data_IF_832538862305
#
_entry.id   IF_832538862305
#
_cell.length_a   1.000
_cell.length_b   1.000
_cell.length_c   1.000
_cell.angle_alpha   90.00
_cell.angle_beta   90.00
_cell.angle_gamma   90.00
#
_symmetry.space_group_name_H-M   'P 1'
#
loop_
_entity.id
_entity.type
_entity.pdbx_description
1 polymer ?
#
# COMPACT_ATOMS: atom_id res chain seq x y z
N UNK A 1 1.18 -32.58 -46.06
CA UNK A 1 1.74 -32.80 -44.87
C UNK A 1 1.47 -31.01 -44.35
N UNK A 2 0.08 -30.96 -43.76
CA UNK A 2 -0.48 -29.78 -43.34
C UNK A 2 0.72 -29.51 -41.39
N UNK A 3 1.04 -28.28 -41.48
CA UNK A 3 1.65 -27.97 -40.65
C UNK A 3 0.49 -26.86 -39.52
N UNK A 4 -0.56 -27.54 -38.89
CA UNK A 4 -0.82 -26.54 -38.22
C UNK A 4 -0.23 -25.74 -36.84
N UNK A 5 -0.02 -24.66 -37.14
CA UNK A 5 0.27 -23.53 -35.95
C UNK A 5 -0.67 -23.35 -35.25
N UNK A 6 -0.50 -23.20 -33.95
CA UNK A 6 -1.24 -23.15 -33.31
C UNK A 6 -1.61 -22.12 -32.36
N UNK A 7 -3.43 -22.26 -32.82
CA UNK A 7 -3.98 -21.26 -32.89
C UNK A 7 -4.64 -20.68 -31.52
N UNK A 8 -3.90 -21.18 -30.29
CA UNK A 8 -3.73 -20.71 -28.62
C UNK A 8 -3.14 -19.52 -28.42
N UNK A 9 -1.78 -19.81 -29.40
CA UNK A 9 -0.82 -18.58 -29.40
C UNK A 9 -1.01 -17.33 -29.39
N UNK A 10 -1.97 -17.34 -30.06
CA UNK A 10 -2.43 -15.57 -30.81
C UNK A 10 -3.44 -14.91 -29.97
N UNK A 11 -4.65 -15.89 -28.81
CA UNK A 11 -5.00 -15.33 -28.31
C UNK A 11 -4.88 -14.45 -27.34
N UNK A 12 -3.94 -15.62 -26.57
CA UNK A 12 -2.63 -14.82 -25.45
C UNK A 12 -2.46 -13.21 -26.03
N UNK A 13 -2.02 -12.94 -26.73
CA UNK A 13 -1.56 -11.56 -27.03
C UNK A 13 -2.31 -10.38 -27.59
N UNK A 14 -3.53 -11.10 -27.90
CA UNK A 14 -4.79 -10.30 -27.91
C UNK A 14 -5.29 -9.87 -26.53
N UNK A 15 -5.22 -10.40 -25.25
CA UNK A 15 -5.60 -10.42 -23.96
C UNK A 15 -4.94 -9.44 -23.42
N UNK A 16 -3.53 -9.59 -23.65
CA UNK A 16 -2.50 -8.24 -22.65
C UNK A 16 -2.74 -7.60 -23.46
N UNK A 17 -2.85 -7.23 -24.66
CA UNK A 17 -3.20 -5.59 -25.44
C UNK A 17 -4.78 -4.85 -24.35
N UNK A 18 -5.62 -5.91 -24.13
CA UNK A 18 -6.95 -5.89 -23.62
C UNK A 18 -7.19 -5.37 -21.98
N UNK A 19 -5.72 -5.53 -21.18
CA UNK A 19 -5.70 -5.31 -19.83
C UNK A 19 -4.60 -3.62 -19.81
N UNK A 20 -3.93 -3.75 -21.11
CA UNK A 20 -3.33 -2.09 -21.30
C UNK A 20 -4.11 -1.06 -21.63
N UNK A 21 -5.43 -1.60 -22.37
CA UNK A 21 -6.65 -0.52 -22.71
C UNK A 21 -7.96 -0.41 -21.79
N UNK A 22 -8.16 -1.69 -21.02
CA UNK A 22 -9.59 -1.55 -20.28
C UNK A 22 -9.23 -2.12 -18.79
N UNK A 23 -8.72 -1.29 -17.84
CA UNK A 23 -8.42 -0.95 -16.61
C UNK A 23 -7.44 -0.26 -16.16
N UNK A 24 -8.07 0.78 -15.28
CA UNK A 24 -7.50 2.03 -14.59
C UNK A 24 -6.28 2.53 -14.99
N UNK A 25 -6.06 3.22 -16.05
CA UNK A 25 -5.33 3.98 -16.66
C UNK A 25 -5.78 4.69 -17.82
N UNK A 26 -6.79 4.23 -18.67
CA UNK A 26 -7.01 5.38 -19.39
C UNK A 26 -8.33 6.20 -19.61
N UNK A 27 -8.75 5.69 -18.65
CA UNK A 27 -10.07 6.90 -17.77
C UNK A 27 -8.91 8.31 -17.09
N UNK A 28 -8.30 8.37 -16.75
CA UNK A 28 -7.47 9.31 -15.94
C UNK A 28 -7.45 10.29 -16.49
N UNK A 29 -7.17 10.76 -17.26
CA UNK A 29 -7.15 12.58 -17.53
C UNK A 29 -8.16 12.44 -19.07
N UNK A 30 -9.02 12.06 -19.32
CA UNK A 30 -10.12 12.93 -20.65
C UNK A 30 -11.00 14.17 -20.13
N UNK A 31 -10.11 15.51 -20.18
CA UNK A 31 -10.92 16.46 -19.99
C UNK A 31 -9.39 17.52 -19.92
N UNK A 32 -9.76 18.15 -21.61
CA UNK A 32 -8.91 19.56 -22.00
C UNK A 32 -9.80 19.73 -23.81
N UNK A 33 -10.24 20.53 -23.29
CA UNK A 33 -10.97 21.29 -24.91
C UNK A 33 -9.52 22.53 -24.60
N UNK A 34 -8.62 22.74 -25.30
CA UNK A 34 -8.46 24.25 -25.06
C UNK A 34 -9.23 25.36 -26.02
N UNK A 35 -9.53 26.19 -24.56
CA UNK A 35 -10.74 26.91 -25.58
C UNK A 35 -9.76 28.22 -24.49
N UNK A 36 -9.03 29.47 -25.25
CA UNK A 36 -9.01 30.90 -25.48
C UNK A 36 -10.11 31.11 -25.60
N UNK A 37 -10.80 31.57 -24.00
CA UNK A 37 -11.11 33.26 -23.73
C UNK A 37 -11.11 33.82 -22.25
N UNK A 38 -10.83 34.57 -22.00
CA UNK A 38 -10.75 34.97 -20.72
C UNK A 38 -12.03 35.98 -20.72
N UNK A 39 -12.58 34.78 -19.92
CA UNK A 39 -13.70 35.56 -19.15
C UNK A 39 -13.66 35.65 -17.67
N UNK A 40 -13.21 36.53 -16.60
CA UNK A 40 -13.56 35.90 -15.24
C UNK A 40 -14.59 35.04 -14.77
N UNK A 41 -14.11 33.63 -14.78
CA UNK A 41 -15.13 32.98 -13.84
C UNK A 41 -15.88 33.38 -12.27
N UNK A 42 -16.48 33.61 -12.01
CA UNK A 42 -17.29 33.60 -10.72
C UNK A 42 -16.57 32.26 -9.98
N UNK A 43 -16.17 32.69 -8.69
CA UNK A 43 -15.93 31.56 -7.99
C UNK A 43 -17.63 30.49 -7.94
N UNK A 44 -17.11 29.31 -7.72
CA UNK A 44 -18.28 28.42 -7.65
C UNK A 44 -18.96 28.30 -6.00
N UNK A 45 -20.20 28.27 -6.55
CA UNK A 45 -20.81 28.62 -5.05
C UNK A 45 -20.76 27.31 -4.67
N UNK A 46 -19.73 26.65 -3.42
CA UNK A 46 -20.08 25.83 -2.17
C UNK A 46 -21.56 25.20 -2.71
N UNK A 47 -21.65 24.09 -2.95
CA UNK A 47 -23.38 24.09 -3.20
C UNK A 47 -23.10 23.06 -1.40
N UNK A 48 -24.36 23.33 -0.43
CA UNK A 48 -23.92 22.51 0.54
C UNK A 48 -24.29 20.88 0.24
N UNK A 49 -23.34 20.39 0.92
CA UNK A 49 -23.69 18.71 0.32
C UNK A 49 -25.35 18.43 0.98
N UNK A 50 -25.88 17.89 0.17
CA UNK A 50 -27.20 17.35 0.57
C UNK A 50 -26.99 16.23 1.12
N UNK A 51 -26.92 16.12 2.17
CA UNK A 51 -26.53 14.67 3.52
C UNK A 51 -27.84 14.01 2.59
N UNK A 52 -28.10 13.12 1.48
CA UNK A 52 -28.37 12.00 1.10
C UNK A 52 -28.17 10.80 2.40
N UNK A 53 -29.25 10.24 3.24
CA UNK A 53 -29.21 9.47 3.83
C UNK A 53 -29.96 7.89 3.17
N UNK A 54 -29.11 7.15 2.39
CA UNK A 54 -29.93 5.71 1.78
C UNK A 54 -29.69 5.06 2.77
N UNK A 55 -30.78 4.35 2.86
CA UNK A 55 -30.48 2.70 3.46
C UNK A 55 -29.83 2.03 2.56
N UNK A 56 -29.40 0.64 2.68
CA UNK A 56 -29.01 -0.28 2.07
C UNK A 56 -29.73 -1.48 2.74
N UNK A 57 -30.85 -1.71 2.37
CA UNK A 57 -31.12 -2.84 2.89
C UNK A 57 -31.91 -4.24 1.99
N UNK A 58 -31.24 -5.33 2.01
CA UNK A 58 -31.80 -6.18 1.02
C UNK A 58 -33.30 -6.51 1.25
N UNK A 59 -34.18 -6.67 0.12
CA UNK A 59 -35.54 -7.19 0.33
C UNK A 59 -35.48 -8.28 1.26
N UNK A 60 -36.68 -8.30 2.40
CA UNK A 60 -36.72 -9.57 3.05
C UNK A 60 -36.40 -10.92 2.16
N UNK A 61 -37.63 -10.61 1.02
CA UNK A 61 -38.02 -11.74 -0.06
C UNK A 61 -36.79 -12.08 -0.87
N UNK A 62 -35.39 -11.31 -0.73
CA UNK A 62 -34.51 -11.77 -1.14
C UNK A 62 -33.10 -12.28 -0.49
N UNK A 63 -33.82 -12.39 0.86
CA UNK A 63 -32.56 -12.94 2.09
C UNK A 63 -31.85 -14.12 1.80
N UNK A 64 -32.88 -14.83 1.30
CA UNK A 64 -32.38 -16.17 0.87
C UNK A 64 -31.65 -16.50 -0.37
N UNK A 65 -32.27 -15.89 -1.40
CA UNK A 65 -30.97 -15.74 -2.23
C UNK A 65 -30.02 -15.25 -1.84
N UNK A 66 -29.74 -14.31 -1.35
CA UNK A 66 -28.72 -13.51 -0.81
C UNK A 66 -27.52 -14.51 0.08
N UNK A 67 -28.70 -15.13 0.89
CA UNK A 67 -27.44 -16.19 1.78
C UNK A 67 -27.15 -16.89 1.06
N UNK A 68 -27.57 -17.66 0.17
CA UNK A 68 -27.15 -18.72 -1.04
C UNK A 68 -26.02 -18.45 -2.03
N UNK A 69 -26.08 -16.65 -2.41
CA UNK A 69 -25.38 -16.39 -2.98
C UNK A 69 -23.55 -16.09 -2.10
N UNK A 70 -23.95 -15.56 -0.73
CA UNK A 70 -22.89 -15.34 0.22
C UNK A 70 -21.97 -16.62 0.42
N UNK A 71 -22.96 -17.67 0.90
CA UNK A 71 -22.08 -19.03 1.34
C UNK A 71 -21.65 -19.48 0.21
N UNK A 72 -22.02 -19.65 -1.25
CA UNK A 72 -21.73 -20.25 -2.24
C UNK A 72 -20.09 -19.23 -2.86
N UNK A 73 -20.14 -17.76 -2.32
CA UNK A 73 -18.95 -16.74 -2.78
C UNK A 73 -17.83 -17.31 -1.83
N UNK A 74 -18.47 -17.42 -0.34
CA UNK A 74 -17.37 -17.98 0.73
C UNK A 74 -16.78 -19.18 0.56
N UNK A 75 -17.42 -19.94 0.26
CA UNK A 75 -17.16 -21.37 0.12
C UNK A 75 -15.73 -21.59 -1.63
N UNK A 76 -16.37 -20.69 -2.45
CA UNK A 76 -15.18 -20.62 -3.61
C UNK A 76 -14.15 -19.81 -2.95
N UNK A 77 -14.16 -18.71 -1.89
CA UNK A 77 -13.28 -17.85 -1.54
C UNK A 77 -11.90 -18.86 -0.47
N UNK A 78 -12.78 -19.59 0.26
CA UNK A 78 -12.09 -20.31 1.20
C UNK A 78 -11.75 -21.83 0.38
N UNK A 79 -11.57 -22.21 -0.61
CA UNK A 79 -10.94 -23.21 -1.16
C UNK A 79 -9.98 -22.66 -2.15
N UNK A 80 -9.96 -20.87 -2.81
CA UNK A 80 -9.23 -20.55 -3.65
C UNK A 80 -7.87 -20.14 -2.92
N UNK A 81 -8.26 -20.10 -1.43
CA UNK A 81 -7.35 -19.36 -0.42
C UNK A 81 -5.84 -19.61 -0.48
N UNK A 82 -5.33 -21.21 -0.74
CA UNK A 82 -3.79 -21.88 -0.58
C UNK A 82 -3.15 -21.45 -1.72
N UNK A 83 -3.96 -21.11 -3.23
CA UNK A 83 -3.40 -20.40 -4.36
C UNK A 83 -3.05 -19.44 -4.44
N UNK A 84 -4.13 -18.36 -3.65
CA UNK A 84 -4.05 -16.97 -3.73
C UNK A 84 -2.99 -16.35 -2.96
N UNK A 85 -3.10 -17.39 -1.71
CA UNK A 85 -1.62 -16.96 -0.84
C UNK A 85 -0.28 -17.62 -1.28
N UNK A 86 -0.42 -18.32 -2.03
CA UNK A 86 0.73 -18.95 -2.54
C UNK A 86 1.53 -17.79 -3.76
N UNK A 87 0.30 -17.08 -4.56
CA UNK A 87 0.70 -16.40 -5.41
C UNK A 87 1.68 -15.25 -5.11
N UNK A 88 0.84 -14.60 -3.70
CA UNK A 88 1.29 -12.83 -2.97
C UNK A 88 2.97 -13.87 -2.77
N UNK A 89 2.80 -14.65 -2.01
CA UNK A 89 4.33 -15.20 -1.51
C UNK A 89 5.19 -15.54 -2.25
N UNK A 90 4.91 -15.88 -3.29
CA UNK A 90 5.86 -16.46 -4.42
C UNK A 90 6.40 -15.67 -5.13
N UNK A 91 5.25 -14.51 -5.42
CA UNK A 91 6.06 -13.22 -5.81
C UNK A 91 7.07 -12.13 -4.94
N UNK A 92 7.35 -12.29 -3.52
CA UNK A 92 7.65 -11.67 -2.67
C UNK A 92 9.27 -12.76 -2.17
N UNK A 93 8.89 -14.03 -2.72
CA UNK A 93 10.49 -14.44 -2.89
C UNK A 93 11.08 -14.34 -3.95
N UNK A 94 10.51 -14.18 -5.30
CA UNK A 94 11.02 -13.48 -6.42
C UNK A 94 11.65 -12.26 -6.85
N UNK A 95 10.77 -11.32 -5.96
CA UNK A 95 11.07 -9.85 -6.37
C UNK A 95 11.22 -9.22 -4.94
N UNK A 96 11.43 -8.11 -4.91
CA UNK A 96 12.52 -7.44 -3.85
C UNK A 96 11.00 -7.22 -2.61
N UNK A 97 10.93 -7.77 -1.77
CA UNK A 97 9.56 -7.70 -0.98
C UNK A 97 9.58 -6.18 -0.14
N UNK A 98 10.75 -6.09 0.31
CA UNK A 98 10.58 -4.26 1.11
C UNK A 98 10.22 -3.53 -0.41
N UNK A 99 10.79 -3.79 -2.16
CA UNK A 99 9.97 -2.61 -2.36
C UNK A 99 8.52 -2.95 -2.91
N UNK A 100 8.05 -3.98 -2.95
CA UNK A 100 6.40 -4.27 -3.43
C UNK A 100 5.73 -3.87 -1.93
N UNK A 101 6.56 -4.01 -0.64
CA UNK A 101 5.09 -3.38 0.79
C UNK A 101 5.51 -2.03 0.28
N UNK A 102 6.94 -1.74 0.17
CA UNK A 102 6.30 0.26 0.49
C UNK A 102 6.03 0.91 -0.83
N UNK A 103 5.91 -0.16 -2.29
CA UNK A 103 4.99 0.70 -3.33
C UNK A 103 3.81 0.03 -3.23
N UNK A 104 3.37 -0.60 -2.41
CA UNK A 104 1.84 -1.18 -1.92
C UNK A 104 1.22 -0.29 -1.27
N UNK A 105 2.16 0.14 -0.03
CA UNK A 105 1.46 1.39 0.75
C UNK A 105 1.57 2.75 0.60
N UNK A 106 2.70 3.18 -0.59
CA UNK A 106 2.73 4.31 -1.66
C UNK A 106 0.99 4.89 -2.26
N UNK A 107 0.69 3.92 -3.28
CA UNK A 107 -0.45 3.67 -4.13
C UNK A 107 -1.63 3.29 -3.18
N UNK A 108 -1.38 2.78 -2.05
CA UNK A 108 -2.93 2.12 -1.42
C UNK A 108 -3.21 3.03 -0.38
N UNK A 109 -2.15 4.22 0.29
CA UNK A 109 -2.70 4.31 1.72
C UNK A 109 -2.39 6.28 1.72
N UNK A 110 -1.62 6.24 0.28
CA UNK A 110 -1.63 8.27 0.15
C UNK A 110 -2.29 8.89 -0.55
N UNK A 111 -3.15 9.83 0.11
CA UNK A 111 -3.88 10.65 -1.26
C UNK A 111 -2.88 11.61 -1.44
N UNK A 112 -3.11 11.87 -2.82
CA UNK A 112 -2.27 13.08 -3.61
C UNK A 112 -3.29 14.37 -3.21
N UNK A 113 -2.09 15.52 -3.00
CA UNK A 113 -2.72 16.58 -2.31
C UNK A 113 -2.75 17.27 -3.56
N UNK A 114 -3.77 18.10 -4.24
CA UNK A 114 -3.76 18.55 -5.85
C UNK A 114 -4.03 20.09 -5.52
N UNK A 115 -3.31 21.45 -6.03
CA UNK A 115 -3.94 22.54 -6.16
C UNK A 115 -5.42 22.70 -5.60
N UNK A 116 -5.97 22.09 -5.68
CA UNK A 116 -7.85 22.21 -5.15
C UNK A 116 -7.75 21.87 -3.64
N UNK A 117 -6.89 21.41 -2.95
CA UNK A 117 -6.77 20.54 -1.81
C UNK A 117 -6.32 18.78 -1.71
N UNK A 118 -6.42 19.06 -0.15
CA UNK A 118 -6.28 16.85 -0.36
C UNK A 118 -7.79 16.51 -1.59
N UNK A 119 -6.94 15.08 -2.15
CA UNK A 119 -8.01 14.96 -3.18
C UNK A 119 -8.91 13.43 -1.74
N UNK A 120 -9.79 13.60 -1.58
CA UNK A 120 -9.96 12.92 -0.80
C UNK A 120 -10.18 11.25 -1.28
N UNK A 121 -9.74 10.66 -2.11
CA UNK A 121 -9.79 9.68 -2.57
C UNK A 121 -8.35 8.99 -2.61
N UNK A 122 -7.65 8.11 -2.67
CA UNK A 122 -6.67 7.06 -2.48
C UNK A 122 -7.24 7.25 -4.20
N UNK A 123 -5.56 6.56 -4.58
CA UNK A 123 -5.32 6.52 -5.88
C UNK A 123 -5.71 5.16 -6.15
N UNK A 124 -5.91 4.19 -5.44
CA UNK A 124 -6.53 2.78 -5.73
C UNK A 124 -7.37 2.81 -4.37
N UNK A 125 -8.94 2.76 -4.71
CA UNK A 125 -9.81 2.85 -3.82
C UNK A 125 -10.44 1.31 -2.95
N UNK A 126 -9.20 0.69 -3.63
CA UNK A 126 -9.74 -0.94 -2.64
C UNK A 126 -8.86 -1.75 -2.07
N UNK A 127 -7.97 -0.96 -1.66
CA UNK A 127 -6.36 -0.63 -0.73
C UNK A 127 -6.74 0.03 0.63
N UNK A 128 -6.67 -0.66 1.45
CA UNK A 128 -6.37 -0.07 2.72
C UNK A 128 -6.13 -1.01 3.61
N UNK A 129 -5.83 -0.01 4.71
CA UNK A 129 -4.89 -0.23 5.94
C UNK A 129 -4.54 -1.41 6.11
N UNK A 130 -5.17 -2.25 6.15
CA UNK A 130 -4.96 -3.47 7.00
C UNK A 130 -4.59 -4.91 5.66
N UNK A 131 -4.86 -4.19 4.54
CA UNK A 131 -4.79 -4.86 3.70
C UNK A 131 -2.41 -5.00 3.65
N UNK A 132 -2.01 -3.51 3.63
CA UNK A 132 -0.53 -2.85 3.48
C UNK A 132 0.11 -3.91 5.12
N UNK A 133 -0.69 -4.00 5.95
CA UNK A 133 -0.64 -4.57 7.85
C UNK A 133 -0.33 -6.41 6.97
N UNK A 134 -1.26 -6.73 6.10
CA UNK A 134 -1.66 -8.35 5.60
C UNK A 134 -0.47 -8.29 5.34
N UNK A 135 -0.14 -7.84 4.21
CA UNK A 135 1.29 -7.85 3.55
C UNK A 135 2.64 -8.26 4.14
N UNK A 136 2.87 -7.28 5.02
CA UNK A 136 4.01 -6.39 5.84
C UNK A 136 4.08 -8.18 6.48
N UNK A 137 3.06 -8.62 7.34
CA UNK A 137 2.96 -10.00 7.84
C UNK A 137 3.10 -10.90 7.20
N UNK A 138 2.88 -10.89 5.45
CA UNK A 138 3.56 -12.36 4.93
C UNK A 138 4.72 -12.07 4.61
N UNK A 139 5.29 -11.16 4.63
CA UNK A 139 6.80 -10.63 4.11
C UNK A 139 7.25 -11.16 5.34
N UNK A 140 7.01 -11.29 6.60
CA UNK A 140 7.69 -11.32 8.24
C UNK A 140 7.95 -12.92 8.19
N UNK A 141 6.83 -13.58 7.61
CA UNK A 141 6.71 -15.13 7.46
C UNK A 141 7.97 -15.69 6.80
N UNK A 142 8.38 -15.01 5.71
CA UNK A 142 9.42 -15.60 4.98
C UNK A 142 10.86 -15.02 5.26
N UNK A 143 11.55 -16.09 5.56
CA UNK A 143 13.36 -16.01 6.06
C UNK A 143 14.12 -14.82 5.06
N UNK A 144 15.26 -13.79 5.39
CA UNK A 144 15.71 -13.50 5.19
C UNK A 144 16.58 -13.44 3.82
N UNK A 145 17.10 -14.73 4.20
CA UNK A 145 17.85 -15.71 2.79
C UNK A 145 16.78 -16.29 1.90
N UNK A 146 15.49 -16.17 1.65
CA UNK A 146 14.35 -16.58 1.08
C UNK A 146 14.33 -15.63 0.38
N UNK A 147 14.33 -14.20 0.63
CA UNK A 147 13.66 -13.31 -0.08
C UNK A 147 14.10 -12.93 -1.24
N UNK A 148 12.90 -12.44 -2.45
CA UNK A 148 13.21 -12.21 -3.86
C UNK A 148 14.71 -10.90 -4.10
N UNK A 149 15.48 -11.33 -4.90
CA UNK A 149 16.47 -10.63 -5.32
C UNK A 149 16.21 -9.38 -6.82
N UNK A 150 14.94 -10.55 -7.55
CA UNK A 150 14.62 -9.56 -8.57
C UNK A 150 14.11 -8.19 -8.22
N UNK A 151 14.32 -7.31 -9.19
CA UNK A 151 13.22 -6.01 -9.13
C UNK A 151 11.73 -6.45 -10.06
N UNK A 152 10.75 -6.05 -8.32
CA UNK A 152 9.57 -5.77 -8.74
C UNK A 152 8.96 -4.99 -10.33
N UNK A 153 8.23 -5.64 -11.02
CA UNK A 153 8.15 -4.74 -12.59
C UNK A 153 6.24 -4.15 -12.12
N UNK A 154 6.02 -3.19 -12.78
CA UNK A 154 4.41 -2.94 -12.99
C UNK A 154 3.32 -3.97 -12.89
N UNK A 155 3.80 -4.93 -13.54
CA UNK A 155 2.88 -6.33 -13.64
C UNK A 155 3.03 -6.97 -12.49
N UNK A 156 3.93 -6.94 -11.74
CA UNK A 156 4.12 -7.68 -10.43
C UNK A 156 3.21 -6.99 -9.42
N UNK A 157 3.41 -5.64 -9.13
CA UNK A 157 2.52 -5.33 -8.57
C UNK A 157 1.34 -4.83 -8.80
N UNK A 158 0.43 -4.96 -9.95
CA UNK A 158 -0.70 -5.52 -10.46
C UNK A 158 -1.33 -6.40 -10.01
N UNK A 159 -0.57 -7.51 -10.02
CA UNK A 159 -0.93 -9.14 -9.04
C UNK A 159 -0.58 -8.82 -7.82
N UNK A 160 0.03 -8.13 -7.34
CA UNK A 160 0.00 -7.97 -5.72
C UNK A 160 -1.48 -7.29 -4.91
N UNK A 161 -1.62 -6.06 -5.82
CA UNK A 161 -2.76 -5.33 -5.99
C UNK A 161 -4.26 -5.61 -6.09
N UNK A 162 -4.06 -6.66 -6.76
CA UNK A 162 -5.37 -7.55 -7.11
C UNK A 162 -5.27 -8.63 -5.61
N UNK A 163 -4.07 -9.24 -5.70
CA UNK A 163 -4.31 -10.84 -4.75
C UNK A 163 -4.50 -10.65 -3.54
N UNK A 164 -3.85 -9.24 -3.09
CA UNK A 164 -3.36 -9.33 -1.53
C UNK A 164 -5.12 -8.61 -1.03
N UNK A 165 -5.82 -7.93 -1.46
CA UNK A 165 -7.49 -8.03 -0.68
C UNK A 165 -8.09 -8.82 -0.91
N UNK A 166 -8.01 -9.63 -1.87
CA UNK A 166 -8.64 -11.44 -2.03
C UNK A 166 -8.24 -12.35 -1.25
N UNK A 167 -7.08 -11.84 -0.33
CA UNK A 167 -6.30 -13.43 0.62
C UNK A 167 -7.45 -12.20 2.05
N UNK A 168 -7.24 -10.95 1.94
CA UNK A 168 -7.96 -10.41 2.96
C UNK A 168 -9.36 -10.73 3.40
N UNK A 169 -9.82 -10.82 2.31
CA UNK A 169 -11.57 -10.91 2.34
C UNK A 169 -11.63 -12.26 2.73
N UNK A 170 -10.93 -13.48 2.23
CA UNK A 170 -10.99 -15.05 2.35
C UNK A 170 -11.49 -15.14 4.01
N UNK A 171 -10.86 -14.62 4.63
CA UNK A 171 -10.50 -14.12 5.94
C UNK A 171 -12.42 -13.87 6.63
N UNK A 172 -13.13 -13.44 5.90
CA UNK A 172 -14.50 -12.74 6.35
C UNK A 172 -15.12 -14.31 5.78
N UNK A 173 -14.94 -14.60 4.88
CA UNK A 173 -15.75 -16.11 4.04
C UNK A 173 -15.62 -17.50 4.98
N UNK A 174 -14.07 -16.80 5.55
CA UNK A 174 -13.96 -18.61 6.29
C UNK A 174 -15.07 -18.34 7.86
N UNK A 175 -15.17 -17.26 8.20
CA UNK A 175 -16.32 -17.05 9.23
C UNK A 175 -17.61 -16.64 8.82
N UNK A 176 -17.91 -16.97 7.62
CA UNK A 176 -19.44 -17.05 7.61
C UNK A 176 -19.49 -18.12 7.20
N UNK A 177 -18.58 -18.91 7.05
CA UNK A 177 -18.71 -20.26 6.83
C UNK A 177 -18.91 -20.85 8.02
N UNK A 178 -18.15 -20.84 9.28
CA UNK A 178 -18.23 -20.85 10.51
C UNK A 178 -19.55 -20.67 11.12
N UNK A 179 -19.91 -19.32 10.68
CA UNK A 179 -21.62 -19.55 11.28
C UNK A 179 -23.19 -20.14 10.39
N UNK A 180 -22.58 -21.09 9.23
CA UNK A 180 -23.41 -22.04 8.26
C UNK A 180 -23.08 -22.75 9.30
N UNK A 181 -24.81 -23.06 9.78
CA UNK A 181 -25.20 -23.74 10.45
C UNK A 181 -25.95 -23.76 12.00
N UNK A 182 -25.79 -23.09 12.60
CA UNK A 182 -25.72 -22.13 13.73
C UNK A 182 -27.08 -21.64 13.62
N UNK A 183 -27.75 -22.54 14.66
CA UNK A 183 -29.20 -22.81 14.47
C UNK A 183 -30.20 -21.37 15.96
N UNK A 184 -28.74 -21.50 17.00
CA UNK A 184 -29.71 -20.69 17.96
C UNK A 184 -29.18 -19.31 18.02
N UNK A 185 -30.17 -18.83 18.06
CA UNK A 185 -30.34 -16.86 17.86
C UNK A 185 -29.85 -16.11 18.64
N UNK A 186 -29.06 -16.98 19.55
CA UNK A 186 -28.48 -15.83 20.94
C UNK A 186 -27.08 -16.14 20.09
N UNK A 187 -26.65 -16.95 20.23
CA UNK A 187 -25.45 -17.57 19.38
C UNK A 187 -24.81 -17.03 18.05
N UNK A 188 -25.87 -16.98 17.13
CA UNK A 188 -26.04 -16.03 15.71
C UNK A 188 -25.64 -14.83 16.22
N UNK A 189 -26.93 -14.22 17.13
CA UNK A 189 -26.31 -12.43 17.50
C UNK A 189 -25.38 -11.88 18.22
N UNK A 190 -24.25 -13.21 19.50
CA UNK A 190 -23.11 -12.95 19.32
C UNK A 190 -22.20 -12.68 18.15
N UNK A 191 -21.91 -13.96 17.42
CA UNK A 191 -21.11 -14.04 16.14
C UNK A 191 -21.71 -12.51 15.30
N UNK A 192 -22.73 -12.48 15.09
CA UNK A 192 -23.16 -10.94 14.00
C UNK A 192 -22.47 -9.67 15.24
N UNK A 193 -22.38 -9.57 16.23
CA UNK A 193 -21.87 -8.76 17.18
C UNK A 193 -20.25 -8.62 16.93
N UNK A 194 -19.63 -9.38 17.08
CA UNK A 194 -18.26 -9.82 17.26
C UNK A 194 -17.89 -9.35 15.80
N UNK A 195 -18.52 -10.07 14.25
CA UNK A 195 -17.85 -9.56 12.94
C UNK A 195 -17.76 -8.21 12.79
N UNK A 196 -18.82 -7.76 13.33
CA UNK A 196 -19.32 -6.27 13.17
C UNK A 196 -18.24 -5.31 13.97
N UNK A 197 -18.01 -5.40 15.42
CA UNK A 197 -17.07 -4.93 16.03
C UNK A 197 -15.52 -5.19 14.89
N UNK A 198 -15.14 -6.39 14.42
CA UNK A 198 -13.97 -6.80 13.66
C UNK A 198 -14.15 -5.91 12.77
N UNK A 199 -14.93 -5.55 11.77
CA UNK A 199 -15.41 -4.97 10.52
C UNK A 199 -15.19 -3.47 10.85
N UNK A 200 -15.55 -2.76 11.72
CA UNK A 200 -15.13 -1.58 12.38
C UNK A 200 -13.37 -1.56 12.86
N UNK A 201 -12.64 -2.53 13.51
CA UNK A 201 -11.93 -2.03 13.89
C UNK A 201 -10.91 -2.48 13.13
N UNK A 202 -11.50 -3.03 11.55
CA UNK A 202 -10.26 -3.57 10.49
C UNK A 202 -9.98 -2.16 9.44
N UNK A 203 -11.52 -1.59 9.34
CA UNK A 203 -11.51 -0.59 8.80
C UNK A 203 -10.95 1.12 9.45
N UNK A 204 -11.01 1.07 10.71
CA UNK A 204 -11.15 2.46 11.19
C UNK A 204 -10.16 2.10 12.05
N UNK A 205 -8.59 2.63 11.51
CA UNK A 205 -7.53 2.82 12.94
C UNK A 205 -6.78 3.88 13.67
N UNK A 206 -7.37 5.01 13.14
CA UNK A 206 -7.79 6.63 13.85
C UNK A 206 -8.51 6.49 14.08
N UNK A 207 -9.22 7.30 15.35
CA UNK A 207 -10.41 7.50 16.02
C UNK A 207 -10.46 9.36 15.91
N UNK A 208 -9.55 9.92 15.46
CA UNK A 208 -9.66 11.52 15.08
C UNK A 208 -8.60 11.77 13.98
N UNK A 209 -8.37 12.98 13.72
CA UNK A 209 -7.61 13.73 12.66
C UNK A 209 -5.92 13.55 13.51
N UNK A 210 -5.06 12.71 12.54
CA UNK A 210 -3.75 12.36 12.45
C UNK A 210 -2.97 13.17 14.12
N UNK A 211 -3.08 14.74 13.88
CA UNK A 211 -2.77 15.66 14.56
C UNK A 211 -3.09 15.42 16.65
N UNK A 212 -4.28 15.33 15.87
CA UNK A 212 -5.11 15.04 17.74
C UNK A 212 -4.97 14.32 18.28
N UNK A 213 -4.87 12.96 17.42
CA UNK A 213 -3.89 11.47 17.64
C UNK A 213 -2.51 11.70 18.69
N UNK A 214 -1.92 12.02 17.99
CA UNK A 214 -0.85 12.48 18.60
C UNK A 214 -0.65 13.16 20.05
N UNK A 215 -1.33 14.30 19.69
CA UNK A 215 -1.70 15.13 20.67
C UNK A 215 -1.88 14.63 22.18
N UNK A 216 -3.43 13.99 22.12
CA UNK A 216 -4.07 12.98 22.75
C UNK A 216 -3.00 12.18 23.51
N UNK A 217 -2.59 11.25 22.58
CA UNK A 217 -1.23 10.25 23.09
C UNK A 217 -0.06 10.45 24.00
N UNK A 218 0.33 11.74 23.20
CA UNK A 218 1.50 12.08 24.16
C UNK A 218 1.06 13.06 25.91
N UNK A 219 -0.50 13.66 25.69
CA UNK A 219 -1.12 14.01 27.45
C UNK A 219 -1.32 12.81 27.75
N UNK A 220 -1.83 12.00 27.18
CA UNK A 220 -1.99 10.74 28.19
C UNK A 220 -1.19 10.01 28.94
N UNK A 221 -0.30 9.59 27.75
CA UNK A 221 0.97 8.65 28.24
C UNK A 221 2.22 9.64 28.70
N UNK A 222 2.67 10.91 28.80
CA UNK A 222 3.86 11.49 29.36
C UNK A 222 3.39 11.88 30.43
N UNK A 223 2.71 11.41 31.12
CA UNK A 223 2.77 11.28 32.72
C UNK A 223 3.80 10.09 33.35
N UNK A 224 3.63 9.26 32.23
CA UNK A 224 4.31 7.70 32.56
C UNK A 224 5.38 7.79 32.40
N UNK A 225 6.21 8.88 31.29
CA UNK A 225 7.28 8.49 31.28
C UNK A 225 8.84 8.74 32.10
N UNK A 226 8.65 8.78 33.21
CA UNK A 226 8.94 9.14 34.42
C UNK A 226 9.71 7.34 34.63
N UNK A 227 8.96 6.94 34.24
CA UNK A 227 8.71 5.27 34.97
C UNK A 227 8.81 4.23 33.87
N UNK A 228 8.63 4.86 32.43
CA UNK A 228 9.22 4.02 31.65
C UNK A 228 10.75 4.43 31.07
N UNK A 229 11.19 5.32 31.52
CA UNK A 229 12.33 5.53 30.90
C UNK A 229 13.62 4.53 31.64
N UNK A 230 13.22 4.05 32.77
CA UNK A 230 14.30 3.67 33.37
C UNK A 230 14.30 1.78 33.31
N UNK A 231 12.90 1.43 32.25
CA UNK A 231 12.88 0.34 32.18
C UNK A 231 12.89 0.09 30.88
N UNK A 232 12.77 1.11 29.68
CA UNK A 232 12.37 0.75 28.38
C UNK A 232 13.99 2.23 27.37
N UNK A 233 14.99 2.70 28.71
CA UNK A 233 15.72 3.56 28.06
C UNK A 233 14.96 4.95 27.70
N UNK A 234 13.87 4.70 27.20
CA UNK A 234 13.02 6.20 26.62
C UNK A 234 11.44 6.12 27.16
N UNK A 235 11.11 7.26 26.94
CA UNK A 235 9.35 7.15 27.38
C UNK A 235 8.58 7.49 26.34
N UNK A 236 7.70 7.34 26.53
CA UNK A 236 6.22 6.96 25.70
C UNK A 236 6.43 8.50 24.93
N UNK A 237 6.50 9.99 25.29
CA UNK A 237 6.91 10.59 24.83
C UNK A 237 7.85 10.78 23.55
N UNK A 238 8.80 10.21 23.98
CA UNK A 238 10.33 10.00 23.15
C UNK A 238 9.73 9.16 22.38
N UNK A 239 9.10 7.82 22.15
CA UNK A 239 8.79 6.82 21.03
C UNK A 239 7.04 7.63 19.93
N UNK A 240 6.43 8.56 20.66
CA UNK A 240 5.63 9.27 19.84
C UNK A 240 6.66 10.09 18.65
N UNK A 241 7.40 10.83 19.52
CA UNK A 241 7.80 11.89 18.71
C UNK A 241 8.95 11.45 17.73
N UNK A 242 9.60 10.54 17.96
CA UNK A 242 10.35 9.45 17.01
C UNK A 242 9.56 9.08 15.67
N UNK A 243 8.48 8.27 16.26
CA UNK A 243 7.75 7.61 15.07
C UNK A 243 6.93 9.23 13.80
N UNK A 244 6.40 9.90 15.03
CA UNK A 244 6.00 11.12 13.98
C UNK A 244 7.28 11.76 13.28
N UNK A 245 8.46 11.47 13.41
CA UNK A 245 9.66 12.04 13.04
C UNK A 245 9.92 11.30 11.53
N UNK A 246 9.67 9.91 11.84
CA UNK A 246 10.20 9.17 10.55
C UNK A 246 8.54 9.20 9.74
N UNK A 247 7.13 9.64 10.44
CA UNK A 247 6.04 9.64 9.05
C UNK A 247 6.44 10.80 8.35
N UNK A 248 6.62 12.15 9.31
CA UNK A 248 6.88 13.30 8.56
C UNK A 248 7.77 13.33 7.04
N UNK A 249 8.85 12.22 7.47
CA UNK A 249 10.06 12.44 6.73
C UNK A 249 9.79 11.60 5.60
N UNK A 250 8.98 10.07 5.54
CA UNK A 250 8.08 9.50 4.74
C UNK A 250 7.47 10.45 3.62
N UNK A 251 6.42 11.20 4.53
CA UNK A 251 5.49 12.01 3.61
C UNK A 251 6.21 12.71 3.13
N UNK A 252 6.99 13.73 3.36
CA UNK A 252 8.35 14.64 2.74
C UNK A 252 8.87 13.89 1.32
N UNK A 253 9.57 12.63 1.11
CA UNK A 253 10.51 12.27 0.19
C UNK A 253 9.40 11.71 -0.57
N UNK A 254 7.92 11.32 -0.47
CA UNK A 254 7.30 11.11 -1.09
C UNK A 254 6.58 12.18 -1.81
N UNK A 255 6.07 13.21 -1.21
CA UNK A 255 5.82 14.64 -2.33
C UNK A 255 6.71 15.03 -2.81
N UNK A 256 7.93 14.64 -2.24
CA UNK A 256 9.57 15.43 -3.26
C UNK A 256 8.91 14.77 -4.63
N UNK A 257 8.96 13.13 -4.42
CA UNK A 257 9.05 12.35 -5.33
C UNK A 257 7.98 12.16 -6.47
N UNK A 258 6.56 12.56 -5.87
CA UNK A 258 5.11 13.13 -6.92
C UNK A 258 5.88 14.82 -7.93
N UNK A 259 5.98 15.60 -6.90
CA UNK A 259 6.51 16.23 -7.27
C UNK A 259 7.27 16.45 -8.52
N UNK A 260 8.39 15.80 -8.36
CA UNK A 260 8.90 15.69 -9.59
C UNK A 260 8.35 15.29 -10.92
N UNK A 261 7.85 13.66 -10.53
CA UNK A 261 6.70 13.00 -11.79
C UNK A 261 5.99 13.96 -12.34
N UNK A 262 5.10 14.81 -11.72
CA UNK A 262 4.50 15.81 -11.64
C UNK A 262 5.03 16.91 -12.64
N UNK A 263 6.55 17.11 -12.90
CA UNK A 263 7.26 17.48 -14.18
C UNK A 263 7.57 17.21 -15.19
N UNK A 264 7.37 15.61 -15.10
CA UNK A 264 8.15 14.72 -15.86
C UNK A 264 6.43 14.38 -17.26
N UNK A 265 5.48 13.69 -16.32
CA UNK A 265 4.34 12.88 -16.98
C UNK A 265 3.65 13.69 -17.57
N UNK A 266 3.16 14.89 -17.84
CA UNK A 266 2.41 15.72 -18.22
C UNK A 266 3.26 16.54 -19.88
N UNK A 267 4.29 15.53 -20.32
CA UNK A 267 5.22 16.04 -21.28
C UNK A 267 4.36 16.10 -22.67
N UNK A 268 4.82 16.59 -23.79
CA UNK A 268 3.49 16.32 -24.79
C UNK A 268 3.51 15.26 -25.58
N UNK A 269 5.51 14.72 -25.78
CA UNK A 269 5.36 13.57 -26.31
C UNK A 269 6.35 12.98 -25.61
N UNK A 270 6.95 11.67 -26.22
CA UNK A 270 7.93 10.85 -25.67
C UNK A 270 9.13 11.01 -25.97
N UNK A 271 9.89 11.69 -26.69
CA UNK A 271 11.18 12.31 -26.96
C UNK A 271 11.38 13.61 -25.30
N UNK A 272 10.49 14.77 -25.73
CA UNK A 272 10.16 15.55 -24.48
C UNK A 272 9.99 14.24 -22.59
N UNK A 273 8.58 14.09 -23.33
CA UNK A 273 9.35 13.39 -21.96
C UNK A 273 10.32 12.60 -21.23
N UNK A 274 11.54 11.72 -21.73
CA UNK A 274 12.15 11.45 -21.69
C UNK A 274 13.54 12.49 -21.18
N UNK A 275 13.78 13.16 -22.02
CA UNK A 275 14.21 15.03 -21.68
C UNK A 275 14.18 15.12 -20.28
N UNK A 276 12.73 15.73 -20.55
CA UNK A 276 12.19 16.22 -18.96
C UNK A 276 12.71 14.87 -17.39
N UNK A 277 12.76 13.97 -17.77
CA UNK A 277 13.02 12.96 -17.33
C UNK A 277 14.59 12.84 -16.47
N UNK A 278 15.50 12.78 -17.68
CA UNK A 278 16.85 12.86 -16.91
C UNK A 278 17.03 14.29 -16.10
N UNK A 279 16.33 15.71 -16.88
CA UNK A 279 16.60 16.89 -16.53
C UNK A 279 15.80 17.00 -14.83
N UNK A 280 14.89 16.34 -14.52
CA UNK A 280 14.42 16.43 -13.13
C UNK A 280 14.63 14.95 -12.15
N UNK A 281 15.44 14.08 -12.72
CA UNK A 281 16.14 12.91 -12.10
C UNK A 281 17.72 13.10 -12.75
N UNK A 282 18.39 13.89 -11.65
CA UNK A 282 19.53 14.03 -11.96
C UNK A 282 20.60 13.28 -11.98
N UNK A 283 20.30 12.16 -11.15
CA UNK A 283 20.88 11.34 -10.75
C UNK A 283 21.03 9.80 -11.26
N UNK A 284 20.00 10.42 -12.74
CA UNK A 284 20.23 8.90 -13.68
C UNK A 284 21.78 8.92 -14.39
N UNK A 285 21.63 7.50 -14.86
CA UNK A 285 22.89 7.93 -14.87
C UNK A 285 22.78 7.52 -17.11
N UNK A 286 23.72 8.16 -17.95
CA UNK A 286 23.67 7.89 -19.20
C UNK A 286 22.90 9.66 -19.53
N UNK A 287 22.66 9.49 -21.01
CA UNK A 287 21.85 11.09 -21.64
C UNK A 287 20.05 10.33 -21.84
N UNK A 288 19.73 10.99 -21.94
CA UNK A 288 17.71 10.99 -22.50
C UNK A 288 18.14 10.93 -23.89
N UNK A 289 19.08 10.45 -24.56
CA UNK A 289 19.29 10.27 -26.04
C UNK A 289 19.62 8.96 -26.56
N UNK A 290 20.44 8.12 -25.17
CA UNK A 290 20.59 6.93 -24.94
C UNK A 290 19.84 6.13 -25.16
N UNK A 291 18.58 6.60 -24.21
CA UNK A 291 17.48 5.76 -23.54
C UNK A 291 16.05 5.81 -25.26
N UNK A 292 16.29 6.86 -25.71
CA UNK A 292 15.95 7.42 -27.12
C UNK A 292 15.83 6.23 -28.17
N UNK A 293 17.64 6.01 -28.51
CA UNK A 293 17.81 5.47 -29.42
C UNK A 293 17.99 3.91 -28.85
N UNK A 294 18.08 3.20 -27.78
CA UNK A 294 17.48 2.09 -27.05
C UNK A 294 16.57 1.41 -26.93
N UNK A 295 15.31 2.32 -26.98
CA UNK A 295 13.66 2.18 -27.01
C UNK A 295 13.19 1.80 -28.65
N UNK A 296 12.46 0.34 -28.64
CA UNK A 296 11.84 0.08 -29.68
C UNK A 296 10.97 0.92 -30.54
N UNK A 297 10.77 0.38 -31.97
CA UNK A 297 9.99 1.56 -32.62
C UNK A 297 8.39 2.09 -32.13
N UNK A 298 7.92 2.69 -31.84
CA UNK A 298 6.05 2.74 -32.17
C UNK A 298 6.07 2.96 -30.52
N UNK A 299 6.97 3.22 -29.31
CA UNK A 299 6.39 3.27 -28.14
C UNK A 299 5.43 4.66 -27.70
N UNK A 300 4.17 4.09 -27.26
CA UNK A 300 3.06 5.05 -26.95
C UNK A 300 3.54 6.19 -25.88
N UNK A 301 2.90 7.27 -25.63
CA UNK A 301 3.46 8.24 -25.08
C UNK A 301 2.73 7.32 -23.04
N UNK A 302 1.70 6.55 -23.28
CA UNK A 302 1.19 6.14 -22.07
C UNK A 302 2.23 4.74 -21.83
N UNK A 303 3.36 4.12 -22.90
CA UNK A 303 3.52 3.07 -22.66
C UNK A 303 4.99 3.54 -22.11
N UNK A 304 5.48 5.01 -22.29
CA UNK A 304 6.75 5.42 -21.61
C UNK A 304 6.25 5.98 -20.38
N UNK A 305 5.03 6.66 -20.29
CA UNK A 305 4.69 7.28 -18.84
C UNK A 305 4.97 5.59 -17.88
N UNK A 306 4.20 4.67 -18.39
CA UNK A 306 4.20 3.63 -17.53
C UNK A 306 6.01 3.25 -17.41
N UNK A 307 6.88 2.89 -18.31
CA UNK A 307 7.92 2.72 -17.66
C UNK A 307 8.60 3.50 -17.23
N UNK A 308 8.21 4.96 -17.39
CA UNK A 308 9.23 6.10 -16.33
C UNK A 308 8.59 5.84 -14.59
N UNK A 309 7.26 5.63 -14.70
CA UNK A 309 6.50 5.67 -13.55
C UNK A 309 7.04 4.06 -12.78
N UNK A 310 7.10 3.09 -13.33
CA UNK A 310 7.57 1.83 -12.87
C UNK A 310 9.18 1.79 -12.14
N UNK A 311 9.88 2.62 -13.72
CA UNK A 311 11.20 2.67 -12.70
C UNK A 311 11.41 3.97 -11.66
N UNK A 312 10.61 4.78 -11.57
CA UNK A 312 10.16 5.43 -10.28
C UNK A 312 10.10 4.56 -8.88
N UNK A 313 9.04 3.84 -9.12
CA UNK A 313 8.39 2.75 -8.11
C UNK A 313 9.70 2.01 -7.42
N UNK A 314 10.84 1.74 -8.21
CA UNK A 314 12.01 0.90 -7.70
C UNK A 314 12.46 2.00 -6.10
N UNK A 315 12.70 3.24 -6.47
CA UNK A 315 12.76 3.85 -5.11
C UNK A 315 12.28 4.03 -3.59
N UNK A 316 10.83 3.57 -4.01
CA UNK A 316 9.86 3.33 -2.86
C UNK A 316 10.66 2.85 -1.48
N UNK A 317 10.88 1.84 -1.79
CA UNK A 317 12.12 0.96 -0.30
C UNK A 317 12.90 1.96 0.64
N UNK A 318 13.91 2.60 -1.18
CA UNK A 318 15.15 3.70 -0.31
C UNK A 318 14.03 4.44 0.96
N UNK A 319 12.82 5.31 0.20
CA UNK A 319 12.24 6.31 0.72
C UNK A 319 11.23 5.85 2.16
N UNK A 320 10.87 4.21 2.24
CA UNK A 320 10.55 4.07 3.47
C UNK A 320 11.74 3.44 4.15
N UNK A 321 12.50 3.83 4.07
CA UNK A 321 14.07 3.06 4.77
C UNK A 321 15.00 4.14 5.35
N UNK A 322 14.36 3.93 6.98
CA UNK A 322 15.81 5.22 7.68
C UNK A 322 16.71 4.79 8.68
N UNK A 323 17.65 5.33 8.74
CA UNK A 323 18.94 4.91 9.90
C UNK A 323 18.69 5.85 10.82
N UNK A 324 19.05 5.04 12.21
CA UNK A 324 18.90 5.76 13.54
C UNK A 324 19.68 7.29 13.49
N UNK A 325 20.77 7.39 12.87
CA UNK A 325 21.73 8.69 13.03
C UNK A 325 20.57 9.73 12.57
N UNK A 326 19.82 9.35 10.97
CA UNK A 326 18.99 9.97 10.44
C UNK A 326 17.85 10.15 11.46
N UNK A 327 17.43 9.52 11.85
CA UNK A 327 15.87 9.55 12.42
C UNK A 327 16.25 10.29 13.60
N UNK A 328 17.57 9.77 14.48
CA UNK A 328 17.73 10.97 15.64
C UNK A 328 18.27 12.52 14.85
N UNK A 329 18.42 13.13 14.13
CA UNK A 329 18.55 14.23 13.74
C UNK A 329 16.97 14.66 13.43
N UNK A 330 16.32 14.01 12.86
CA UNK A 330 14.96 14.23 12.41
C UNK A 330 14.37 14.59 13.55
N UNK A 331 14.43 13.39 14.68
CA UNK A 331 13.64 13.60 15.97
C UNK A 331 14.07 14.76 17.09
N UNK A 332 15.63 15.22 16.97
CA UNK A 332 16.27 15.88 18.07
C UNK A 332 16.72 14.90 19.07
N UNK A 333 16.55 13.56 19.33
CA UNK A 333 16.40 12.14 20.47
C UNK A 333 18.07 11.96 19.77
N UNK A 334 18.91 11.42 21.36
CA UNK A 334 20.12 10.88 21.51
C UNK A 334 20.10 9.09 20.39
N UNK A 335 20.73 8.81 19.48
CA UNK A 335 20.86 7.87 18.64
C UNK A 335 20.61 6.78 19.53
N UNK A 336 20.94 6.53 21.07
CA UNK A 336 20.77 5.25 21.99
C UNK A 336 19.07 5.09 22.23
N UNK A 337 19.07 6.28 22.31
CA UNK A 337 17.50 6.71 22.11
C UNK A 337 16.41 5.68 21.38
N UNK A 338 17.02 6.40 20.24
CA UNK A 338 15.72 6.25 18.59
C UNK A 338 16.34 4.68 18.44
N UNK A 339 17.67 3.91 18.68
CA UNK A 339 17.98 2.69 18.62
C UNK A 339 17.06 1.77 19.44
N UNK A 340 17.10 2.20 20.72
CA UNK A 340 15.86 1.61 21.34
C UNK A 340 14.52 1.39 21.16
N UNK A 341 14.48 2.07 20.47
CA UNK A 341 12.55 2.72 19.96
C UNK A 341 12.46 1.89 18.63
N UNK A 342 13.62 2.33 17.90
CA UNK A 342 13.21 1.42 16.71
C UNK A 342 13.13 0.10 16.98
N UNK A 343 14.52 -0.58 17.64
CA UNK A 343 14.29 -2.18 18.14
C UNK A 343 13.20 -2.64 18.81
N UNK A 344 12.61 -2.08 19.27
CA UNK A 344 11.40 -2.08 20.09
C UNK A 344 9.73 -1.84 19.40
N UNK A 345 9.99 -1.53 18.46
CA UNK A 345 8.63 -1.50 17.00
C UNK A 345 9.13 -2.13 15.95
N UNK A 346 10.01 -3.26 15.91
CA UNK A 346 10.41 -3.89 14.55
C UNK A 346 10.74 -5.15 14.99
N UNK A 347 10.70 -5.67 13.58
CA UNK A 347 10.79 -7.22 13.84
C UNK A 347 11.96 -7.83 12.98
N UNK A 348 12.61 -8.66 13.29
CA UNK A 348 13.35 -9.36 12.07
C UNK A 348 12.86 -9.95 10.60
N UNK A 349 13.32 -10.12 9.97
CA UNK A 349 13.18 -11.03 8.78
C UNK A 349 12.76 -12.55 9.18
N UNK A 350 11.60 -12.73 8.66
CA UNK A 350 11.43 -14.46 9.18
C UNK A 350 11.15 -15.07 10.87
N UNK A 351 10.77 -13.53 11.54
CA UNK A 351 10.13 -13.90 12.98
C UNK A 351 8.80 -14.11 13.03
N UNK A 352 8.08 -14.47 12.11
CA UNK A 352 6.83 -14.96 11.87
C UNK A 352 6.85 -16.20 11.29
N UNK A 353 7.78 -16.87 11.17
CA UNK A 353 7.86 -18.11 9.93
C UNK A 353 7.02 -19.23 11.38
N UNK A 354 6.55 -19.44 10.55
CA UNK A 354 5.48 -20.84 11.00
C UNK A 354 4.37 -20.71 11.25
N UNK A 355 4.41 -19.06 11.35
CA UNK A 355 2.98 -19.10 12.17
C UNK A 355 1.41 -19.16 11.21
N UNK A 356 0.50 -19.68 11.28
CA UNK A 356 -0.08 -19.84 11.41
C UNK A 356 -1.58 -18.41 10.07
N UNK A 357 -1.58 -18.62 8.95
CA UNK A 357 -1.62 -17.46 8.47
C UNK A 357 -3.09 -16.63 9.30
N UNK A 358 -4.49 -17.68 9.30
CA UNK A 358 -5.12 -17.58 9.94
C UNK A 358 -5.34 -15.88 11.21
N UNK A 359 -4.17 -16.25 11.46
CA UNK A 359 -3.86 -15.43 12.77
C UNK A 359 -3.19 -14.37 12.71
N UNK A 360 -2.58 -14.04 11.39
CA UNK A 360 -1.88 -12.97 10.70
C UNK A 360 -3.27 -11.48 10.63
N UNK A 361 -4.76 -12.39 10.66
CA UNK A 361 -5.46 -11.31 10.77
C UNK A 361 -6.43 -10.90 11.69
N UNK A 362 -6.66 -12.40 12.84
CA UNK A 362 -7.10 -12.12 14.14
C UNK A 362 -5.99 -11.36 15.13
N UNK A 363 -5.16 -10.87 15.36
CA UNK A 363 -4.48 -10.42 15.88
C UNK A 363 -2.62 -10.37 15.32
N UNK A 364 -2.62 -9.30 14.27
CA UNK A 364 -1.87 -8.98 13.60
C UNK A 364 -0.72 -8.77 14.15
N UNK A 365 0.26 -9.06 14.36
CA UNK A 365 1.59 -9.15 15.48
C UNK A 365 2.59 -7.80 14.88
N UNK A 366 2.14 -7.40 13.46
CA UNK A 366 2.66 -6.09 13.01
C UNK A 366 2.07 -4.87 13.85
N UNK A 367 0.27 -4.94 14.52
CA UNK A 367 0.68 -3.66 15.32
C UNK A 367 1.65 -3.31 16.48
N UNK A 368 2.33 -4.53 17.05
CA UNK A 368 3.00 -4.21 18.14
C UNK A 368 4.19 -3.66 18.18
N UNK A 369 4.67 -4.21 16.34
CA UNK A 369 6.20 -4.51 15.61
C UNK A 369 5.72 -4.09 14.37
N UNK A 370 5.78 -2.34 13.54
CA UNK A 370 5.33 -2.46 12.36
C UNK A 370 6.78 -2.14 11.66
N UNK A 371 7.62 -2.02 12.13
CA UNK A 371 9.27 -1.81 11.32
C UNK A 371 9.79 -3.57 11.28
N UNK A 372 10.70 -3.25 9.66
CA UNK A 372 11.30 -4.23 9.58
C UNK A 372 12.96 -4.35 10.24
N UNK A 373 13.87 -4.80 10.71
CA UNK A 373 15.14 -4.84 10.80
C UNK A 373 15.88 -4.96 9.84
N UNK A 374 16.25 -3.74 8.90
CA UNK A 374 17.11 -4.59 7.78
C UNK A 374 18.41 -4.35 8.53
N UNK A 375 18.95 -5.75 9.47
CA UNK A 375 20.76 -5.74 9.32
C UNK A 375 21.31 -5.75 8.14
N UNK A 376 22.00 -4.70 7.48
CA UNK A 376 22.70 -4.65 6.23
C UNK A 376 24.01 -5.78 6.19
N UNK A 377 24.12 -6.72 6.10
CA UNK A 377 25.20 -6.96 5.61
C UNK A 377 26.06 -6.96 4.74
N UNK A 378 26.36 -5.50 4.50
CA UNK A 378 27.07 -4.85 2.73
C UNK A 378 27.47 -3.64 3.29
N UNK A 379 28.62 -3.22 3.52
CA UNK A 379 29.64 -2.37 3.39
C UNK A 379 29.16 -0.96 3.43
N UNK A 380 28.55 -0.61 4.70
CA UNK A 380 28.18 0.79 5.20
C UNK A 380 28.17 0.65 6.46
N UNK A 381 28.23 1.08 7.84
CA UNK A 381 27.97 0.75 8.73
C UNK A 381 27.24 1.05 9.97
N UNK A 382 25.47 1.22 8.82
CA UNK A 382 24.38 1.99 9.38
C UNK A 382 23.43 0.74 9.32
N UNK A 383 22.73 0.34 10.08
CA UNK A 383 21.27 -0.55 10.05
C UNK A 383 20.38 0.58 9.97
N UNK A 384 19.86 -0.43 8.54
CA UNK A 384 18.34 0.59 8.06
C UNK A 384 17.61 -0.29 8.69
N UNK A 385 16.01 0.80 8.90
CA UNK A 385 14.74 0.05 9.27
C UNK A 385 13.85 0.71 7.73
N UNK A 386 13.10 -0.54 7.50
CA UNK A 386 12.08 -0.80 6.81
C UNK A 386 10.46 -0.08 6.94
N UNK A 387 10.03 0.77 7.11
CA UNK A 387 8.76 0.87 7.61
C UNK A 387 7.78 0.98 6.99
N UNK A 388 6.71 0.10 6.83
CA UNK A 388 5.56 -0.01 6.06
C UNK A 388 4.63 1.26 7.29
N UNK A 389 4.48 2.21 7.54
CA UNK A 389 4.16 3.23 7.90
C UNK A 389 2.41 2.81 7.78
N UNK A 390 1.91 2.00 8.99
CA UNK A 390 0.56 1.93 8.81
C UNK A 390 -0.09 2.86 9.65
N UNK A 391 -0.16 4.44 9.15
CA UNK A 391 -0.27 5.56 9.99
C UNK A 391 -1.30 5.93 8.75
N UNK A 392 -2.75 5.81 8.72
CA UNK A 392 -3.97 6.52 8.34
C UNK A 392 -5.07 7.45 9.48
#
# INVERSE_FOLDING_TARGET
MDDKIDLHRVKATESISRLHTAGATSRYYRCMPRSKNNRRKKSPQRKEPKLELSSFAIKEERHDEFKKAVLAAARHSVDEFPATLQIVTDELRKSDPIGIVSTFAVYGLQTLAGRDGVNTKSVLKDIQQHHAELLLALVMTIPLDEWGKDPFTPAIMGTVFETVPKVAETFLHQRILAAEGVTDKQEFTVLSLQERIRLHTQAVRNWGYYSDVIRISTDLYGSLDDRLKPHFGFGATDLIEVMAAVVREFERRHSEHYTRLAKVIPSPNVRQMVRNYYKYFPELKGGPEDLLAAMPPGVSRDGMRGMIMGHCDLRHSERASFTVAEVAKLSGKPKTVVEAILKSVSRAPGSLAGTNPDYLFLANPIWDAPGIDLVIYSCSPSRKWSLAISIA
#
